data_IF_447957292513
#
_entry.id   IF_447957292513
#
_cell.length_a   1.000
_cell.length_b   1.000
_cell.length_c   1.000
_cell.angle_alpha   90.00
_cell.angle_beta   90.00
_cell.angle_gamma   90.00
#
_symmetry.space_group_name_H-M   'P 1'
#
loop_
_entity.id
_entity.type
_entity.pdbx_description
1 polymer ?
#
# COMPACT_ATOMS: atom_id res chain seq x y z
N UNK A 1 -13.15 8.68 0.56
CA UNK A 1 -14.47 9.38 0.07
C UNK A 1 -14.78 10.68 0.29
N UNK A 2 -14.69 11.08 1.16
CA UNK A 2 -15.12 12.50 2.15
C UNK A 2 -13.87 13.59 1.42
N UNK A 3 -12.72 13.78 1.13
CA UNK A 3 -11.98 14.21 0.56
C UNK A 3 -12.22 14.45 -1.13
N UNK A 4 -12.20 13.51 -1.52
CA UNK A 4 -12.92 12.93 -3.55
C UNK A 4 -13.99 13.71 -3.22
N UNK A 5 -14.93 14.32 -2.83
CA UNK A 5 -16.23 14.65 -2.96
C UNK A 5 -15.76 15.78 -2.66
N UNK A 6 -14.88 16.68 -1.94
CA UNK A 6 -14.63 17.89 -1.44
C UNK A 6 -13.60 18.36 -2.83
N UNK A 7 -12.69 17.44 -3.16
CA UNK A 7 -12.45 17.68 -4.70
C UNK A 7 -12.75 18.08 -5.82
N UNK A 8 -13.84 17.16 -5.90
CA UNK A 8 -15.05 17.75 -7.13
C UNK A 8 -15.81 18.73 -6.82
N UNK A 9 -16.15 18.99 -5.99
CA UNK A 9 -16.65 20.48 -5.20
C UNK A 9 -15.97 21.75 -5.45
N UNK A 10 -14.61 21.56 -5.73
CA UNK A 10 -13.85 23.12 -6.21
C UNK A 10 -13.27 23.46 -5.31
N UNK A 11 -13.33 22.83 -3.45
CA UNK A 11 -12.94 22.66 -2.39
C UNK A 11 -11.26 22.02 -2.15
N UNK A 12 -10.45 22.11 -3.22
CA UNK A 12 -9.38 21.34 -2.89
C UNK A 12 -8.27 22.08 -1.90
N UNK A 13 -8.25 22.83 -1.57
CA UNK A 13 -7.82 23.59 0.03
C UNK A 13 -7.94 22.60 0.72
N UNK A 14 -9.23 22.33 0.92
CA UNK A 14 -10.17 21.52 2.41
C UNK A 14 -9.64 20.11 1.87
N UNK A 15 -9.89 19.74 0.91
CA UNK A 15 -9.52 18.43 0.65
C UNK A 15 -8.27 18.11 0.82
N UNK A 16 -6.82 18.98 0.58
CA UNK A 16 -5.69 18.82 0.48
C UNK A 16 -5.56 18.50 2.41
N UNK A 17 -6.34 19.34 3.23
CA UNK A 17 -5.85 19.43 4.48
C UNK A 17 -6.45 18.36 5.56
N UNK A 18 -7.44 17.53 4.67
CA UNK A 18 -8.26 16.42 5.47
C UNK A 18 -7.07 15.71 4.92
N UNK A 19 -6.59 15.43 3.86
CA UNK A 19 -5.48 14.28 3.71
C UNK A 19 -4.58 14.02 4.32
N UNK A 20 -3.96 15.67 4.73
CA UNK A 20 -2.26 15.57 5.51
C UNK A 20 -2.84 15.10 6.88
N UNK A 21 -3.63 15.83 7.84
CA UNK A 21 -4.58 15.30 8.41
C UNK A 21 -4.78 13.79 8.96
N UNK A 22 -5.00 12.78 7.84
CA UNK A 22 -5.31 11.97 8.22
C UNK A 22 -3.69 11.31 7.36
N UNK A 23 -2.73 11.84 6.95
CA UNK A 23 -1.49 11.63 6.63
C UNK A 23 -0.56 11.12 8.16
N UNK A 24 -1.21 12.35 8.63
CA UNK A 24 -0.79 12.30 9.90
C UNK A 24 -0.68 11.26 11.24
N UNK A 25 -1.59 10.89 11.07
CA UNK A 25 -2.56 9.66 11.95
C UNK A 25 -1.93 8.44 11.42
N UNK A 26 -2.10 8.35 10.01
CA UNK A 26 -2.29 6.41 9.71
C UNK A 26 -1.46 7.12 8.16
N UNK A 27 -0.63 7.10 7.63
CA UNK A 27 -0.01 7.01 6.18
C UNK A 27 -0.50 6.04 5.36
N UNK A 28 -0.53 5.70 4.08
CA UNK A 28 -0.81 4.50 3.73
C UNK A 28 -0.91 4.99 2.06
N UNK A 29 -0.94 3.72 0.72
CA UNK A 29 -0.80 4.04 0.01
C UNK A 29 -2.20 4.47 -0.73
N UNK A 30 -3.60 4.58 -0.35
CA UNK A 30 -4.83 4.74 -0.67
C UNK A 30 -4.94 6.19 -0.40
N UNK A 31 -4.19 6.69 1.03
CA UNK A 31 -4.10 8.21 1.13
C UNK A 31 -3.58 9.04 -0.01
N UNK A 32 -2.47 8.41 0.14
CA UNK A 32 -0.71 8.86 -1.08
C UNK A 32 -1.93 9.17 -2.78
N UNK A 33 -2.79 8.00 -2.44
CA UNK A 33 -3.26 7.88 -4.00
C UNK A 33 -3.95 8.89 -4.18
N UNK A 34 -5.10 9.18 -3.21
CA UNK A 34 -6.17 10.04 -3.45
C UNK A 34 -5.67 11.73 -3.27
N UNK A 35 -4.52 11.67 -2.57
CA UNK A 35 -3.48 12.92 -2.56
C UNK A 35 -3.02 13.40 -3.73
N UNK A 36 -2.65 12.56 -4.53
CA UNK A 36 -1.88 12.25 -6.46
C UNK A 36 -3.26 12.94 -6.93
N UNK A 37 -4.21 12.34 -7.01
CA UNK A 37 -5.03 12.42 -8.05
C UNK A 37 -6.02 13.77 -7.46
N UNK A 38 -6.21 14.38 -6.51
CA UNK A 38 -6.82 15.41 -5.95
C UNK A 38 -7.15 16.27 -7.38
N UNK A 39 -6.22 16.67 -8.09
CA UNK A 39 -6.75 17.48 -9.21
C UNK A 39 -5.66 16.49 -11.01
N UNK A 40 -6.56 15.96 -11.81
CA UNK A 40 -6.47 15.45 -12.63
C UNK A 40 -5.60 15.87 -13.85
N UNK A 41 -5.71 17.47 -13.46
CA UNK A 41 -4.77 18.41 -14.63
C UNK A 41 -3.50 18.45 -13.99
N UNK A 42 -2.99 17.52 -13.19
CA UNK A 42 -1.67 18.04 -12.49
C UNK A 42 -0.47 16.99 -13.08
N UNK A 43 0.27 17.88 -14.05
CA UNK A 43 1.74 17.14 -14.49
C UNK A 43 2.39 16.33 -13.53
N UNK A 44 3.28 15.29 -13.73
CA UNK A 44 3.95 14.69 -13.20
C UNK A 44 4.84 15.34 -12.02
N UNK A 45 5.51 16.29 -12.32
CA UNK A 45 6.32 17.02 -11.48
C UNK A 45 5.67 17.60 -10.20
N UNK A 46 4.65 18.03 -10.87
CA UNK A 46 3.01 18.63 -9.64
C UNK A 46 3.26 17.78 -9.17
N UNK A 47 2.73 16.80 -9.23
CA UNK A 47 2.37 15.09 -8.24
C UNK A 47 3.54 14.92 -7.71
N UNK A 48 5.03 14.83 -8.01
CA UNK A 48 6.16 14.82 -7.52
C UNK A 48 5.88 15.42 -5.83
N UNK A 49 5.98 17.12 -6.35
CA UNK A 49 5.97 18.11 -5.34
C UNK A 49 4.97 17.76 -4.72
N UNK A 50 3.77 17.44 -4.48
CA UNK A 50 2.90 16.67 -3.55
C UNK A 50 3.48 16.07 -3.00
N UNK A 51 3.83 15.17 -3.27
CA UNK A 51 4.74 13.84 -2.35
C UNK A 51 5.60 14.40 -2.22
N UNK A 52 6.22 15.11 -2.15
CA UNK A 52 7.34 15.85 -1.52
C UNK A 52 6.25 16.57 -0.15
N UNK A 53 5.72 16.72 -0.67
CA UNK A 53 4.73 18.18 0.94
C UNK A 53 4.68 16.58 1.91
N UNK A 54 3.82 15.64 1.49
CA UNK A 54 3.30 14.44 2.21
C UNK A 54 4.77 14.18 3.48
N UNK A 55 5.72 13.87 2.62
CA UNK A 55 6.73 13.73 3.31
C UNK A 55 7.67 14.57 4.35
N UNK A 56 7.19 15.66 3.95
CA UNK A 56 7.18 17.26 5.30
C UNK A 56 6.44 16.93 6.30
N UNK A 57 5.22 16.42 6.14
CA UNK A 57 3.88 15.87 7.23
C UNK A 57 4.42 15.02 8.02
N UNK A 58 4.87 13.75 7.68
CA UNK A 58 5.44 12.24 8.11
C UNK A 58 6.97 12.24 7.54
N UNK A 59 7.98 12.69 8.01
CA UNK A 59 9.72 12.18 7.47
C UNK A 59 9.90 10.95 7.53
N UNK A 60 9.56 10.48 8.87
CA UNK A 60 9.98 9.17 9.26
C UNK A 60 9.54 7.97 9.24
N UNK A 61 8.22 8.16 8.34
CA UNK A 61 7.17 7.50 8.08
C UNK A 61 7.60 6.48 6.48
N UNK A 62 7.93 5.46 6.37
CA UNK A 62 8.16 3.97 5.37
C UNK A 62 7.35 4.36 4.26
N UNK A 63 5.70 4.84 4.32
CA UNK A 63 5.03 5.25 3.42
C UNK A 63 4.85 6.46 2.31
N UNK A 64 5.95 7.71 3.46
CA UNK A 64 6.42 8.70 2.93
C UNK A 64 7.30 8.86 1.48
N UNK A 65 8.46 7.86 1.96
CA UNK A 65 9.33 7.38 1.26
C UNK A 65 8.74 7.03 0.22
N UNK A 66 7.81 6.12 0.42
CA UNK A 66 7.44 4.84 -0.86
C UNK A 66 6.94 6.09 -1.97
N UNK A 67 5.88 6.77 -1.30
CA UNK A 67 4.54 7.73 -1.96
C UNK A 67 5.57 8.58 -3.09
N UNK A 68 6.88 9.00 -2.53
CA UNK A 68 7.52 10.10 -3.06
C UNK A 68 8.47 9.07 -4.04
N UNK A 69 8.92 7.88 -3.61
CA UNK A 69 9.47 7.22 -4.67
C UNK A 69 8.99 6.93 -5.91
N UNK A 70 7.64 6.33 -5.85
CA UNK A 70 6.65 5.89 -6.79
C UNK A 70 6.56 7.01 -7.67
N UNK A 71 6.19 8.40 -7.15
CA UNK A 71 5.81 9.90 -8.45
C UNK A 71 7.20 9.74 -8.71
N UNK A 72 8.58 9.86 -8.34
CA UNK A 72 9.46 10.20 -9.06
C UNK A 72 9.71 8.95 -9.97
N UNK A 73 9.57 7.77 -9.90
CA UNK A 73 9.72 6.98 -11.01
C UNK A 73 8.48 6.98 -12.17
N UNK A 74 7.10 7.43 -11.50
CA UNK A 74 6.33 8.09 -13.03
C UNK A 74 6.91 9.13 -13.63
N UNK A 75 7.74 10.21 -12.97
CA UNK A 75 8.34 11.17 -13.30
C UNK A 75 9.82 10.94 -14.37
N UNK A 76 9.72 9.84 -13.84
CA UNK A 76 11.20 9.59 -14.40
C UNK A 76 12.65 9.94 -14.39
N UNK A 77 12.40 10.34 -12.93
CA UNK A 77 13.35 11.07 -11.81
C UNK A 77 14.09 10.01 -11.16
N UNK A 78 15.12 8.88 -11.81
CA UNK A 78 15.28 7.77 -11.42
C UNK A 78 16.48 8.15 -10.05
N UNK A 79 17.21 9.17 -9.92
CA UNK A 79 18.01 9.81 -8.72
C UNK A 79 17.56 9.57 -7.64
N UNK A 80 15.89 10.34 -8.08
CA UNK A 80 15.09 10.35 -6.38
C UNK A 80 14.42 9.31 -5.92
N UNK A 81 14.23 8.74 -7.49
CA UNK A 81 12.96 7.11 -6.89
C UNK A 81 14.12 6.09 -6.11
N UNK A 82 15.26 5.92 -6.29
CA UNK A 82 16.12 5.44 -5.93
C UNK A 82 16.64 5.45 -4.60
N UNK A 83 16.72 6.84 -4.34
CA UNK A 83 16.98 7.64 -2.92
C UNK A 83 16.02 7.10 -1.94
N UNK A 84 14.79 7.53 -2.75
CA UNK A 84 13.49 7.75 -1.51
C UNK A 84 13.56 5.62 -0.95
N UNK A 85 13.40 4.86 -2.38
CA UNK A 85 12.84 3.49 -2.20
C UNK A 85 13.93 3.02 -1.76
N UNK A 86 15.15 3.46 -1.83
CA UNK A 86 16.67 2.97 -1.03
C UNK A 86 15.92 3.27 0.78
N UNK A 87 15.95 4.03 1.08
CA UNK A 87 15.71 4.53 2.22
C UNK A 87 14.22 3.89 2.75
N UNK A 88 13.69 3.77 2.21
CA UNK A 88 11.77 2.82 2.61
C UNK A 88 12.42 1.59 2.75
N UNK A 89 13.16 0.95 2.17
CA UNK A 89 13.70 -0.60 2.11
C UNK A 89 14.37 -0.99 3.34
N UNK A 90 15.23 0.44 3.73
CA UNK A 90 15.81 0.77 5.21
C UNK A 90 15.14 0.32 6.49
N UNK A 91 14.16 0.66 6.24
CA UNK A 91 12.72 0.85 7.18
C UNK A 91 12.14 -0.41 7.19
N UNK A 92 11.66 -0.81 6.31
CA UNK A 92 10.53 -1.70 6.40
C UNK A 92 10.66 -2.40 4.72
N UNK A 93 11.32 -3.49 4.78
CA UNK A 93 11.24 -3.92 3.02
C UNK A 93 10.11 -5.10 2.97
N UNK A 94 9.41 -4.78 2.84
CA UNK A 94 7.54 -5.19 2.15
C UNK A 94 7.67 -5.92 0.80
N UNK A 95 7.14 -6.86 0.18
CA UNK A 95 6.83 -7.23 -0.65
C UNK A 95 6.74 -6.40 -1.79
N UNK A 96 5.34 -5.34 -1.94
CA UNK A 96 5.36 -3.97 -2.70
C UNK A 96 6.87 -3.35 -2.84
N UNK A 97 7.26 -2.73 -1.79
CA UNK A 97 8.80 -2.38 -1.94
C UNK A 97 9.90 -2.46 -2.66
N UNK A 98 10.18 -3.80 -2.20
CA UNK A 98 10.98 -5.19 -3.02
C UNK A 98 10.51 -5.20 -5.17
N UNK A 99 9.23 -5.37 -5.05
CA UNK A 99 8.76 -5.11 -6.38
C UNK A 99 9.14 -4.08 -6.91
N UNK A 100 8.70 -2.70 -6.34
CA UNK A 100 8.96 -0.93 -6.75
C UNK A 100 10.58 -1.49 -6.78
N UNK A 101 11.59 -2.05 -5.99
CA UNK A 101 12.71 -1.82 -6.47
C UNK A 101 13.51 -2.30 -7.68
N UNK A 102 13.00 -4.21 -7.65
CA UNK A 102 13.10 -4.92 -9.15
C UNK A 102 12.87 -3.74 -10.40
N UNK A 103 11.72 -2.89 -10.21
CA UNK A 103 10.82 -2.27 -11.95
C UNK A 103 11.91 -1.36 -11.62
N UNK A 104 12.39 -0.28 -10.62
CA UNK A 104 13.65 0.63 -10.60
C UNK A 104 14.55 0.33 -11.39
N UNK A 105 15.00 -0.85 -11.08
CA UNK A 105 16.42 -1.55 -11.61
C UNK A 105 16.28 -1.97 -13.22
N UNK A 106 14.72 -2.63 -13.67
CA UNK A 106 14.64 -2.46 -14.94
C UNK A 106 14.31 -1.61 -15.54
N UNK A 107 13.69 -0.41 -15.15
CA UNK A 107 13.66 0.60 -16.01
C UNK A 107 15.05 1.59 -16.17
N UNK A 108 15.88 1.16 -15.24
CA UNK A 108 17.38 1.99 -15.74
C UNK A 108 18.62 0.83 -16.04
N UNK A 109 18.38 -0.02 -16.82
CA UNK A 109 19.40 -1.21 -17.41
C UNK A 109 19.54 -1.41 -16.29
N UNK A 110 19.34 -1.82 -15.22
CA UNK A 110 20.31 -2.61 -14.44
C UNK A 110 20.71 -3.86 -14.28
N UNK A 111 21.52 -4.63 -13.19
CA UNK A 111 22.21 -5.44 -13.35
C UNK A 111 20.93 -6.79 -13.67
N UNK A 112 20.88 -7.90 -14.41
CA UNK A 112 19.56 -9.06 -14.57
C UNK A 112 19.84 -9.72 -12.68
N UNK A 113 21.00 -9.77 -12.25
CA UNK A 113 20.88 -10.32 -11.03
C UNK A 113 20.47 -9.62 -10.35
N UNK A 114 20.86 -8.08 -9.99
CA UNK A 114 19.90 -7.31 -8.96
C UNK A 114 18.55 -7.47 -9.09
N UNK A 115 17.56 -7.43 -10.15
CA UNK A 115 16.61 -7.39 -10.31
C UNK A 115 16.00 -8.62 -10.04
N UNK A 116 16.48 -9.80 -10.02
CA UNK A 116 16.32 -11.17 -9.83
C UNK A 116 16.41 -11.07 -7.84
N UNK A 117 17.48 -10.55 -7.66
CA UNK A 117 17.61 -10.48 -5.86
C UNK A 117 16.46 -9.69 -5.17
N UNK A 118 16.20 -8.81 -6.01
CA UNK A 118 14.71 -8.00 -5.48
C UNK A 118 13.68 -8.54 -5.22
N UNK A 119 13.09 -9.55 -6.44
CA UNK A 119 12.07 -10.07 -7.12
C UNK A 119 12.04 -11.52 -5.49
N UNK A 120 13.36 -12.09 -5.24
CA UNK A 120 13.43 -12.91 -4.45
C UNK A 120 13.25 -12.45 -2.97
N UNK A 121 13.83 -11.65 -2.65
CA UNK A 121 13.61 -10.63 -1.67
C UNK A 121 11.71 -10.82 -1.23
N UNK A 122 10.99 -9.91 -2.24
CA UNK A 122 9.60 -9.82 -2.70
C UNK A 122 9.01 -10.91 -2.11
N UNK A 123 9.22 -12.49 -2.54
CA UNK A 123 8.71 -13.31 -2.10
C UNK A 123 8.94 -14.10 -0.75
N UNK A 124 10.23 -13.21 0.18
CA UNK A 124 10.23 -13.36 1.27
C UNK A 124 9.85 -12.77 1.82
N UNK A 125 9.61 -11.71 1.96
CA UNK A 125 9.37 -10.17 2.45
C UNK A 125 7.72 -10.29 3.11
N UNK A 126 7.72 -9.41 4.18
CA UNK A 126 6.25 -9.04 4.96
C UNK A 126 5.26 -8.69 3.66
N UNK A 127 4.04 -9.31 3.89
CA UNK A 127 3.09 -8.46 2.86
C UNK A 127 2.82 -6.93 3.53
N UNK A 128 2.26 -6.26 2.70
CA UNK A 128 1.23 -4.91 2.89
C UNK A 128 0.26 -4.79 3.33
N UNK A 129 0.22 -4.01 4.44
CA UNK A 129 -1.42 -4.14 5.21
C UNK A 129 -1.99 -3.70 4.23
N UNK A 130 -3.13 -4.26 3.84
CA UNK A 130 -4.50 -3.76 3.26
C UNK A 130 -5.97 -4.31 3.53
N UNK A 131 -6.80 -3.92 3.66
CA UNK A 131 -8.33 -4.20 3.85
C UNK A 131 -8.73 -5.32 3.68
N UNK A 132 -8.69 -6.71 4.48
CA UNK A 132 -8.94 -7.83 5.17
C UNK A 132 -10.28 -7.95 5.77
N UNK A 133 -11.09 -9.21 5.02
CA UNK A 133 -12.09 -9.26 5.99
C UNK A 133 -12.07 -10.33 6.87
N UNK A 134 -12.14 -10.11 8.45
CA UNK A 134 -11.93 -10.54 9.67
C UNK A 134 -12.59 -11.48 9.47
N UNK A 135 -14.07 -12.07 8.63
CA UNK A 135 -15.33 -12.81 8.52
C UNK A 135 -14.73 -13.90 7.74
N UNK A 136 -13.67 -13.71 6.54
CA UNK A 136 -13.69 -15.10 5.26
C UNK A 136 -12.06 -14.24 4.90
N UNK A 137 -11.43 -13.66 5.56
CA UNK A 137 -10.09 -13.54 5.50
C UNK A 137 -9.73 -12.89 3.82
N UNK A 138 -10.99 -12.71 2.91
CA UNK A 138 -10.52 -12.00 1.83
C UNK A 138 -10.02 -10.45 1.85
N UNK A 139 -9.40 -10.58 0.74
CA UNK A 139 -8.54 -9.58 0.50
C UNK A 139 -9.42 -8.37 -0.38
N UNK A 140 -9.82 -7.43 0.22
CA UNK A 140 -10.13 -5.64 -0.91
C UNK A 140 -9.42 -4.79 -0.76
N UNK A 141 -9.32 -4.09 -2.52
CA UNK A 141 -8.42 -2.81 -3.14
C UNK A 141 -8.76 -1.71 -2.11
N UNK A 142 -10.16 -1.45 -1.83
CA UNK A 142 -10.48 -0.74 -0.79
C UNK A 142 -11.33 -0.98 0.01
N UNK A 143 -11.62 0.31 0.84
CA UNK A 143 -12.59 0.01 2.34
C UNK A 143 -14.29 -0.12 1.06
N UNK A 144 -15.56 -1.20 1.84
CA UNK A 144 -16.28 -0.85 1.51
C UNK A 144 -17.32 -1.49 2.86
N UNK A 145 -18.51 -0.69 3.14
CA UNK A 145 -19.32 -1.44 4.29
C UNK A 145 -20.00 -2.77 4.07
N UNK A 146 -20.01 -3.43 3.10
CA UNK A 146 -19.64 -4.85 3.11
C UNK A 146 -18.63 -5.79 2.45
N UNK A 147 -18.63 -7.01 2.90
CA UNK A 147 -17.10 -7.85 2.18
C UNK A 147 -17.88 -8.48 0.79
N UNK A 148 -16.83 -7.63 -0.47
CA UNK A 148 -17.72 -8.61 -2.00
C UNK A 148 -17.38 -9.78 -1.42
N UNK A 149 -16.53 -10.59 -0.85
CA UNK A 149 -16.93 -12.04 -1.03
C UNK A 149 -18.30 -12.39 0.01
N UNK A 150 -18.02 -12.19 0.74
CA UNK A 150 -19.15 -12.94 2.21
C UNK A 150 -20.42 -12.19 2.19
N UNK A 151 -20.12 -10.82 1.83
CA UNK A 151 -21.59 -10.17 1.72
C UNK A 151 -21.63 -9.42 3.36
N UNK A 152 -20.83 -9.78 4.66
CA UNK A 152 -21.43 -9.49 5.73
C UNK A 152 -20.76 -7.94 6.00
N UNK A 153 -21.65 -7.46 6.66
CA UNK A 153 -21.16 -5.69 6.99
C UNK A 153 -20.16 -5.74 7.76
N UNK A 154 -19.61 -4.80 7.46
CA UNK A 154 -18.60 -3.63 8.69
C UNK A 154 -17.27 -4.98 9.17
N UNK A 155 -17.04 -5.65 8.62
CA UNK A 155 -15.69 -6.73 8.50
C UNK A 155 -14.63 -6.63 7.61
N UNK A 156 -14.24 -5.48 6.85
CA UNK A 156 -12.87 -4.95 6.40
C UNK A 156 -12.09 -4.29 7.75
N UNK A 157 -10.87 -4.76 8.08
CA UNK A 157 -9.62 -3.91 8.59
C UNK A 157 -9.08 -3.70 8.26
N UNK A 158 -8.50 -2.97 8.17
CA UNK A 158 -6.60 -2.68 7.91
C UNK A 158 -5.36 -3.37 8.40
N UNK A 159 -4.70 -4.43 7.97
CA UNK A 159 -4.62 -5.57 8.60
C UNK A 159 -3.34 -5.76 7.43
N UNK A 160 -2.05 -6.94 7.78
CA UNK A 160 -1.21 -7.63 7.12
C UNK A 160 -2.35 -8.69 6.85
N UNK A 161 -2.34 -9.18 5.47
CA UNK A 161 -2.79 -10.73 5.32
C UNK A 161 -2.10 -11.79 5.63
N UNK A 162 -2.58 -12.98 6.09
CA UNK A 162 -1.83 -13.86 6.40
C UNK A 162 -1.37 -14.52 5.22
N UNK A 163 -0.36 -14.90 5.16
CA UNK A 163 0.40 -16.19 3.92
C UNK A 163 -0.39 -17.42 4.74
N UNK A 164 -0.65 -18.08 3.72
CA UNK A 164 -1.13 -19.62 3.45
C UNK A 164 -0.58 -19.96 2.80
N UNK A 165 0.17 -21.10 3.15
CA UNK A 165 1.22 -22.01 1.90
C UNK A 165 0.82 -23.26 2.19
N UNK A 166 -0.09 -23.28 0.94
CA UNK A 166 -0.28 -24.97 0.23
C UNK A 166 0.67 -25.47 0.35
N UNK A 167 0.78 -26.98 1.19
CA UNK A 167 1.54 -27.92 0.96
C UNK A 167 1.09 -28.24 -0.07
N UNK A 168 1.63 -28.32 -1.41
CA UNK A 168 1.58 -29.36 -2.68
C UNK A 168 2.21 -30.38 -2.18
N UNK A 169 1.97 -31.64 -1.25
CA UNK A 169 2.58 -32.68 -0.71
C UNK A 169 1.79 -33.69 0.15
N UNK A 170 1.48 -34.52 -0.46
CA UNK A 170 0.13 -35.76 -0.02
C UNK A 170 0.43 -36.10 1.53
N UNK A 171 -0.91 -36.23 2.11
CA UNK A 171 -1.21 -37.07 3.09
C UNK A 171 -2.16 -36.59 4.44
N UNK A 172 -3.40 -36.74 4.37
CA UNK A 172 -4.44 -36.85 5.46
C UNK A 172 -3.96 -36.47 6.73
N UNK A 173 -4.02 -34.80 7.25
CA UNK A 173 -3.86 -34.29 8.70
C UNK A 173 -5.12 -33.51 8.79
N UNK A 174 -6.24 -33.90 9.48
CA UNK A 174 -7.41 -33.56 9.50
C UNK A 174 -6.92 -31.86 9.75
N UNK A 175 -7.60 -31.12 9.67
CA UNK A 175 -8.11 -29.56 9.36
C UNK A 175 -8.43 -29.53 11.16
N UNK A 176 -8.22 -29.36 11.87
CA UNK A 176 -8.72 -28.78 13.66
C UNK A 176 -10.37 -28.35 13.30
N UNK A 177 -11.29 -28.66 13.86
CA UNK A 177 -12.33 -28.13 14.09
C UNK A 177 -12.60 -27.22 15.18
N UNK A 178 -12.40 -26.13 14.47
CA UNK A 178 -12.84 -24.65 15.24
C UNK A 178 -14.17 -25.13 15.62
N UNK A 179 -13.77 -25.06 17.11
CA UNK A 179 -14.71 -25.40 18.57
C UNK A 179 -15.73 -24.04 18.06
N UNK A 180 -17.01 -24.79 18.01
CA UNK A 180 -18.30 -23.63 17.84
C UNK A 180 -18.24 -23.01 19.55
N UNK A 181 -17.55 -21.98 19.71
CA UNK A 181 -18.02 -21.49 21.13
C UNK A 181 -19.04 -21.42 21.22
N UNK A 182 -19.83 -22.24 22.04
CA UNK A 182 -21.51 -22.04 22.68
C UNK A 182 -21.86 -20.58 22.96
N UNK A 183 -23.12 -20.14 22.45
CA UNK A 183 -24.17 -19.11 22.77
C UNK A 183 -24.63 -19.70 23.65
N UNK A 184 -23.85 -19.54 24.92
CA UNK A 184 -24.68 -19.18 26.41
C UNK A 184 -25.83 -18.54 26.34
N UNK A 185 -27.38 -18.87 27.04
CA UNK A 185 -28.26 -18.16 26.73
C UNK A 185 -28.28 -16.76 27.97
#
# INVERSE_FOLDING_TARGET
MYAQQLAASSRNRRAIRVLEDVWRLRPSSEVAEAYRTLNVADDVLTQVKRMERLLEVAPDHVESHIALGVAALAAKLWGEARKHLTTAAQMAPTARLCGLMADLEVVTDGDQAIVQEWLTKAIAAELDNGWICDRCGAAAHQWAARCGNCKVFNTLEWRTPLRVFAHCGGSDTAIPEVDALAVGS
#
